data_IF_270679767902
#
_entry.id   IF_270679767902
#
_cell.length_a   1.000
_cell.length_b   1.000
_cell.length_c   1.000
_cell.angle_alpha   90.00
_cell.angle_beta   90.00
_cell.angle_gamma   90.00
#
_symmetry.space_group_name_H-M   'P 1'
#
loop_
_entity.id
_entity.type
_entity.pdbx_description
1 polymer ?
#
# COMPACT_ATOMS: atom_id res chain seq x y z
N UNK A 1 -25.09 19.10 -35.15
CA UNK A 1 -24.41 18.39 -35.66
C UNK A 1 -22.98 18.05 -34.73
N UNK A 2 -22.09 16.81 -34.55
CA UNK A 2 -21.34 16.43 -33.69
C UNK A 2 -21.30 16.42 -32.19
N UNK A 3 -21.93 15.66 -31.78
CA UNK A 3 -22.10 15.28 -30.07
C UNK A 3 -21.22 14.56 -29.69
N UNK A 4 -19.62 14.98 -29.82
CA UNK A 4 -18.85 13.81 -29.05
C UNK A 4 -19.28 13.21 -27.74
N UNK A 5 -19.13 11.57 -27.85
CA UNK A 5 -19.11 11.02 -26.62
C UNK A 5 -18.11 10.71 -25.92
N UNK A 6 -18.20 11.27 -24.08
CA UNK A 6 -17.66 10.88 -23.36
C UNK A 6 -17.35 9.80 -22.99
N UNK A 7 -16.94 8.72 -22.19
CA UNK A 7 -16.60 7.66 -22.19
C UNK A 7 -17.06 7.28 -21.05
N UNK A 8 -17.59 6.21 -20.47
CA UNK A 8 -18.88 5.41 -19.51
C UNK A 8 -17.42 5.38 -17.92
N UNK A 9 -18.25 5.29 -16.99
CA UNK A 9 -18.09 5.57 -15.76
C UNK A 9 -17.32 6.68 -14.76
N UNK A 10 -18.34 7.74 -14.82
CA UNK A 10 -18.69 8.92 -14.00
C UNK A 10 -19.23 8.38 -12.62
N UNK A 11 -19.06 8.08 -11.54
CA UNK A 11 -19.47 7.61 -10.55
C UNK A 11 -20.60 8.56 -9.97
N UNK A 12 -21.67 8.00 -10.65
CA UNK A 12 -23.09 8.87 -10.14
C UNK A 12 -23.14 8.63 -8.39
N UNK A 13 -22.78 9.53 -7.96
CA UNK A 13 -22.73 9.97 -6.43
C UNK A 13 -24.52 9.97 -6.55
N UNK A 14 -25.49 9.13 -6.26
CA UNK A 14 -26.91 9.24 -6.44
C UNK A 14 -26.87 10.07 -4.79
N UNK A 15 -27.02 11.23 -4.92
CA UNK A 15 -27.24 12.14 -3.93
C UNK A 15 -28.44 12.30 -4.14
N UNK A 16 -28.69 12.02 -3.22
CA UNK A 16 -30.30 11.81 -2.64
C UNK A 16 -30.94 13.20 -1.76
N UNK A 17 -31.37 14.30 -2.26
CA UNK A 17 -31.85 15.36 -1.59
C UNK A 17 -33.00 15.06 -1.16
N UNK A 18 -33.06 14.99 0.53
CA UNK A 18 -34.01 14.80 1.51
C UNK A 18 -34.19 16.25 2.33
N UNK A 19 -35.03 16.98 2.31
CA UNK A 19 -35.29 18.30 3.14
C UNK A 19 -35.79 17.40 4.87
N UNK A 20 -34.89 17.61 5.92
CA UNK A 20 -35.33 17.34 7.30
C UNK A 20 -35.38 18.88 7.81
N UNK A 21 -36.25 19.23 8.11
CA UNK A 21 -36.23 20.42 9.30
C UNK A 21 -35.16 21.67 8.72
N UNK A 22 -34.87 22.22 7.50
CA UNK A 22 -34.90 23.05 7.11
C UNK A 22 -33.24 22.69 6.86
N UNK A 23 -32.28 22.29 7.09
CA UNK A 23 -30.72 21.77 6.91
C UNK A 23 -30.66 20.77 6.06
N UNK A 24 -29.69 21.02 5.33
CA UNK A 24 -29.20 20.16 3.97
C UNK A 24 -28.52 19.21 4.65
N UNK A 25 -28.84 18.14 5.15
CA UNK A 25 -27.49 17.10 5.72
C UNK A 25 -27.50 16.07 4.55
N UNK A 26 -26.15 16.39 3.76
CA UNK A 26 -25.84 15.03 2.96
C UNK A 26 -25.31 13.77 3.75
N UNK A 27 -26.57 12.87 3.99
CA UNK A 27 -26.00 11.89 4.62
C UNK A 27 -25.52 10.60 2.70
N UNK A 28 -24.10 10.98 2.89
CA UNK A 28 -24.16 9.76 2.04
C UNK A 28 -24.05 8.53 3.06
N UNK A 29 -25.21 7.92 2.39
CA UNK A 29 -25.60 6.70 2.43
C UNK A 29 -24.32 5.54 1.79
N UNK A 30 -23.80 5.21 2.57
CA UNK A 30 -22.57 4.27 1.84
C UNK A 30 -23.53 3.54 1.11
N UNK A 31 -23.05 3.71 -0.40
CA UNK A 31 -23.76 2.84 -1.22
C UNK A 31 -22.72 1.73 -1.02
N UNK A 32 -23.88 0.30 -0.55
CA UNK A 32 -22.91 -0.88 -0.28
C UNK A 32 -21.76 -0.70 -1.40
N UNK A 33 -20.14 -0.84 -0.56
CA UNK A 33 -19.53 -0.79 -1.22
C UNK A 33 -19.20 -2.07 -2.52
N UNK A 34 -18.36 -1.39 -3.52
CA UNK A 34 -18.06 -2.57 -4.68
C UNK A 34 -17.25 -3.72 -3.97
N UNK A 35 -18.11 -4.90 -4.40
CA UNK A 35 -17.23 -6.12 -3.78
C UNK A 35 -15.94 -6.35 -4.81
N UNK A 36 -14.89 -6.65 -4.03
CA UNK A 36 -13.73 -6.74 -4.55
C UNK A 36 -13.17 -7.86 -4.04
N UNK A 37 -12.29 -8.61 -4.78
CA UNK A 37 -10.70 -9.21 -4.30
C UNK A 37 -9.68 -8.55 -4.78
N UNK A 38 -9.24 -7.66 -5.56
CA UNK A 38 -7.86 -7.34 -5.66
C UNK A 38 -7.74 -5.62 -5.45
N UNK A 39 -6.76 -4.82 -4.88
CA UNK A 39 -6.82 -3.52 -4.96
C UNK A 39 -7.02 -2.90 -6.62
N UNK A 40 -6.77 -3.29 -7.26
CA UNK A 40 -7.11 -3.34 -8.92
C UNK A 40 -8.51 -2.71 -9.62
N UNK A 41 -9.46 -3.96 -8.56
CA UNK A 41 -10.85 -3.92 -9.24
C UNK A 41 -11.36 -2.40 -8.66
N UNK A 42 -10.69 -2.29 -6.99
CA UNK A 42 -11.12 -0.76 -6.83
C UNK A 42 -10.42 0.15 -7.08
N UNK A 43 -9.37 0.58 -7.86
CA UNK A 43 -8.26 1.56 -8.50
C UNK A 43 -9.17 2.04 -9.73
N UNK A 44 -9.13 0.77 -10.82
CA UNK A 44 -10.04 0.91 -11.76
C UNK A 44 -11.32 1.41 -11.84
N UNK A 45 -11.68 1.12 -10.83
CA UNK A 45 -12.89 1.95 -10.94
C UNK A 45 -13.22 2.78 -9.82
N UNK A 46 -12.08 3.64 -9.49
CA UNK A 46 -11.69 5.13 -8.76
C UNK A 46 -12.43 4.73 -7.61
N UNK A 47 -12.74 3.67 -6.57
CA UNK A 47 -13.05 3.47 -5.55
C UNK A 47 -12.25 3.71 -4.21
N UNK A 48 -10.79 3.16 -4.77
CA UNK A 48 -9.44 3.55 -3.69
C UNK A 48 -9.40 1.87 -3.48
N UNK A 49 -9.22 1.18 -2.27
CA UNK A 49 -8.70 -0.15 -2.38
C UNK A 49 -9.60 -0.83 -1.55
N UNK A 50 -9.19 -2.37 -2.01
CA UNK A 50 -9.86 -3.54 -1.42
C UNK A 50 -9.68 -4.05 -0.30
N UNK A 51 -10.41 -3.61 0.66
CA UNK A 51 -10.34 -4.14 2.03
C UNK A 51 -10.59 -5.72 2.23
N UNK A 52 -9.49 -6.36 2.55
CA UNK A 52 -9.75 -7.77 2.23
C UNK A 52 -10.32 -8.69 3.35
N UNK A 53 -10.78 -7.83 4.57
CA UNK A 53 -11.77 -8.49 5.44
C UNK A 53 -13.31 -8.66 4.92
N UNK A 54 -13.47 -7.31 4.58
CA UNK A 54 -15.11 -7.08 4.42
C UNK A 54 -15.16 -7.10 2.76
N UNK A 55 -14.09 -7.71 1.66
CA UNK A 55 -14.50 -8.04 0.98
C UNK A 55 -14.93 -6.46 -0.03
N UNK A 56 -14.75 -5.52 0.80
CA UNK A 56 -15.09 -4.30 -0.44
C UNK A 56 -14.37 -3.15 -0.79
N UNK A 57 -14.40 -2.29 -1.92
CA UNK A 57 -13.55 -1.38 -1.84
C UNK A 57 -13.94 0.04 -0.89
N UNK A 58 -13.13 0.39 -0.59
CA UNK A 58 -12.73 1.44 0.81
C UNK A 58 -12.38 3.00 0.11
N UNK A 59 -12.38 4.12 0.31
CA UNK A 59 -11.79 4.95 -0.41
C UNK A 59 -10.35 5.24 0.39
N UNK A 60 -9.77 5.73 -0.31
CA UNK A 60 -8.55 6.27 -0.06
C UNK A 60 -8.50 7.48 1.23
N UNK A 61 -7.68 7.52 1.98
CA UNK A 61 -7.32 8.57 2.84
C UNK A 61 -7.24 10.11 2.09
N UNK A 62 -8.21 11.05 3.02
CA UNK A 62 -8.17 12.41 2.64
C UNK A 62 -6.69 12.74 1.96
N UNK A 63 -6.90 13.46 0.60
CA UNK A 63 -5.92 13.51 -0.14
C UNK A 63 -4.89 12.45 -0.76
N UNK A 64 -5.22 11.62 -0.63
CA UNK A 64 -4.62 10.59 -0.99
C UNK A 64 -5.25 10.17 -2.67
N UNK A 65 -5.40 10.69 -3.62
CA UNK A 65 -5.67 9.94 -5.13
C UNK A 65 -5.70 8.57 -5.59
N UNK A 66 -4.49 7.90 -5.31
CA UNK A 66 -4.81 6.40 -5.22
C UNK A 66 -3.65 5.78 -4.16
N UNK A 67 -4.36 4.83 -3.44
CA UNK A 67 -3.78 4.13 -2.46
C UNK A 67 -3.97 2.88 -2.71
N UNK A 68 -3.58 1.57 -1.64
CA UNK A 68 -3.45 0.44 -1.72
C UNK A 68 -4.05 0.04 -0.60
N UNK A 69 -4.04 0.73 0.79
CA UNK A 69 -4.75 0.30 2.03
C UNK A 69 -5.12 1.78 2.59
N UNK A 70 -5.58 1.87 3.42
CA UNK A 70 -6.33 2.69 4.69
C UNK A 70 -5.12 3.55 4.46
N UNK A 71 -3.53 3.23 4.51
CA UNK A 71 -2.87 4.42 5.20
C UNK A 71 -1.46 4.30 4.06
N UNK A 72 -1.55 3.80 3.15
CA UNK A 72 -0.56 3.71 1.89
C UNK A 72 -1.27 4.21 0.85
N UNK A 73 -0.71 5.37 0.60
CA UNK A 73 -1.03 6.17 -0.42
C UNK A 73 0.44 6.16 -1.86
N UNK A 74 0.10 5.77 -2.75
CA UNK A 74 0.49 5.45 -4.13
C UNK A 74 1.14 7.01 -4.70
N UNK A 75 -0.17 7.81 -4.76
CA UNK A 75 0.03 8.81 -5.68
C UNK A 75 -0.99 10.00 -4.71
N UNK A 76 -0.61 10.94 -3.81
CA UNK A 76 -1.16 12.53 -3.71
C UNK A 76 -1.80 12.69 -4.46
N UNK A 77 -3.04 13.86 -4.08
CA UNK A 77 -3.27 15.13 -4.59
C UNK A 77 -2.65 15.82 -5.13
N UNK A 78 -2.35 16.23 -6.11
CA UNK A 78 -1.39 17.45 -6.20
C UNK A 78 -2.37 18.83 -6.10
N UNK A 79 -3.46 18.82 -6.09
CA UNK A 79 -4.20 19.88 -5.76
C UNK A 79 -4.43 20.49 -4.20
N UNK A 80 -4.51 19.51 -3.54
CA UNK A 80 -4.44 19.44 -2.27
C UNK A 80 -2.92 19.93 -1.32
N UNK A 81 -3.19 20.65 0.14
CA UNK A 81 -2.14 20.84 0.68
C UNK A 81 -1.10 20.06 1.03
N UNK A 82 -1.43 18.14 0.82
CA UNK A 82 -0.55 16.93 0.92
C UNK A 82 -0.42 16.52 -0.15
N UNK A 83 0.25 17.14 -0.93
CA UNK A 83 0.20 16.75 -2.53
C UNK A 83 1.69 15.97 -2.80
N UNK A 84 2.83 15.95 -2.07
CA UNK A 84 4.01 15.26 -1.95
C UNK A 84 4.01 13.71 -1.30
N UNK A 85 3.50 12.93 -2.53
CA UNK A 85 3.73 11.17 -1.92
C UNK A 85 5.25 10.98 -1.69
N UNK A 86 5.38 10.14 -0.71
CA UNK A 86 6.50 9.61 -0.28
C UNK A 86 6.89 8.13 -0.14
N UNK A 87 7.95 7.70 -0.13
CA UNK A 87 8.14 6.27 -0.42
C UNK A 87 7.84 5.32 0.06
N UNK A 88 6.98 5.67 1.04
CA UNK A 88 6.58 5.15 2.12
C UNK A 88 5.22 5.06 2.12
N UNK A 89 4.71 5.98 0.92
CA UNK A 89 3.38 5.81 0.64
C UNK A 89 2.42 6.79 2.01
N UNK A 90 2.96 7.99 1.94
CA UNK A 90 2.28 9.19 2.61
C UNK A 90 2.34 10.30 2.05
N UNK A 91 1.61 10.82 2.48
CA UNK A 91 1.28 12.42 1.76
C UNK A 91 1.86 13.51 2.75
N UNK A 92 2.87 14.36 1.79
CA UNK A 92 3.01 15.35 2.81
C UNK A 92 2.99 16.50 2.49
N UNK A 93 3.15 17.83 3.30
CA UNK A 93 3.03 19.35 2.40
C UNK A 93 4.25 19.47 1.11
N UNK A 94 3.64 20.31 0.30
CA UNK A 94 4.24 20.38 -0.92
C UNK A 94 5.22 21.46 -1.02
N UNK A 95 6.20 21.51 -1.37
CA UNK A 95 6.78 23.15 -1.74
C UNK A 95 6.57 23.69 -2.66
N UNK A 96 6.46 25.30 -2.08
CA UNK A 96 6.11 26.34 -2.83
C UNK A 96 6.64 26.31 -4.42
N UNK A 97 8.29 26.18 -4.02
CA UNK A 97 9.03 26.07 -5.23
C UNK A 97 9.34 24.75 -6.12
N UNK A 98 9.62 24.65 -6.80
CA UNK A 98 10.11 23.33 -7.59
C UNK A 98 11.68 23.75 -8.19
N UNK A 99 12.83 22.84 -7.49
CA UNK A 99 14.35 23.57 -7.93
C UNK A 99 15.08 22.56 -8.28
N UNK A 100 15.92 22.07 -9.00
CA UNK A 100 16.52 20.93 -9.55
C UNK A 100 17.10 20.69 -8.60
N UNK A 101 17.53 18.95 -8.96
CA UNK A 101 18.45 18.67 -7.69
C UNK A 101 18.16 18.38 -6.09
N UNK A 102 16.58 18.92 -5.88
CA UNK A 102 16.06 18.97 -4.39
C UNK A 102 14.92 18.32 -4.82
N UNK A 103 14.04 17.86 -3.77
CA UNK A 103 13.00 17.09 -3.67
C UNK A 103 12.17 17.64 -2.17
N UNK A 104 10.91 17.97 -1.96
CA UNK A 104 10.53 18.64 -1.33
C UNK A 104 10.31 17.14 0.16
N UNK A 105 10.34 17.53 1.38
CA UNK A 105 10.64 16.50 2.63
C UNK A 105 9.04 17.95 3.41
N UNK A 106 8.42 17.33 3.41
CA UNK A 106 7.38 18.22 4.16
C UNK A 106 7.40 19.82 4.18
N UNK A 107 7.47 20.35 2.79
CA UNK A 107 7.49 21.59 3.00
C UNK A 107 8.88 22.25 2.86
N UNK A 108 9.95 21.16 3.12
CA UNK A 108 11.13 21.62 3.37
C UNK A 108 12.20 21.14 2.11
N UNK A 109 12.52 21.82 1.15
CA UNK A 109 12.85 21.76 0.35
C UNK A 109 15.04 21.42 0.76
N UNK A 110 15.11 19.36 0.34
CA UNK A 110 16.00 19.11 0.47
C UNK A 110 16.74 18.35 -0.86
N UNK A 111 17.93 18.71 -0.33
CA UNK A 111 19.41 17.69 -1.22
C UNK A 111 18.97 16.68 -1.68
N UNK A 112 18.80 16.13 -3.33
CA UNK A 112 18.68 14.91 -3.69
C UNK A 112 19.52 13.53 -3.11
N UNK A 113 19.14 12.51 -2.70
CA UNK A 113 20.32 11.74 -2.36
C UNK A 113 19.72 10.42 -2.66
N UNK A 114 20.63 9.38 -2.64
CA UNK A 114 20.17 8.04 -3.01
C UNK A 114 19.24 7.16 -1.84
N UNK A 115 18.85 8.36 -0.65
CA UNK A 115 17.83 8.01 0.30
C UNK A 115 16.80 9.20 -0.15
N UNK A 116 16.77 9.55 -0.77
CA UNK A 116 15.37 10.79 -1.19
C UNK A 116 14.19 9.85 -0.65
N UNK A 117 13.47 10.67 -0.10
CA UNK A 117 12.19 10.11 0.62
C UNK A 117 10.90 10.05 0.16
N UNK A 118 10.87 11.41 -1.37
CA UNK A 118 9.88 11.29 -2.62
C UNK A 118 10.65 11.77 -3.71
N UNK A 119 9.97 11.87 -5.16
CA UNK A 119 10.68 12.28 -6.10
C UNK A 119 11.25 13.58 -6.19
N UNK A 120 12.75 13.41 -6.61
CA UNK A 120 13.34 14.45 -6.85
C UNK A 120 13.26 15.32 -8.31
N UNK A 121 13.00 16.33 -8.17
CA UNK A 121 13.23 17.61 -9.42
C UNK A 121 14.85 17.46 -10.31
N UNK A 122 14.51 16.84 -11.41
CA UNK A 122 15.59 16.52 -12.10
C UNK A 122 15.77 16.72 -13.95
N UNK A 123 15.08 17.98 -13.86
CA UNK A 123 14.64 18.58 -15.38
C UNK A 123 13.38 18.35 -15.21
N UNK A 124 13.53 17.27 -16.27
CA UNK A 124 11.47 17.14 -17.10
C UNK A 124 11.61 15.65 -16.33
N UNK A 125 12.82 15.05 -16.16
CA UNK A 125 13.03 13.42 -15.45
C UNK A 125 11.44 13.02 -14.25
N UNK A 126 11.15 12.05 -14.12
CA UNK A 126 9.90 11.72 -13.40
C UNK A 126 10.59 10.50 -12.26
N UNK A 127 10.27 10.32 -10.97
CA UNK A 127 10.65 9.50 -10.44
C UNK A 127 12.18 9.42 -9.81
N UNK A 128 12.98 10.10 -9.95
CA UNK A 128 14.21 9.93 -9.09
C UNK A 128 14.41 10.10 -8.11
N UNK A 129 15.22 9.20 -7.56
CA UNK A 129 15.96 9.45 -6.49
C UNK A 129 16.91 10.45 -6.38
N UNK A 130 18.33 10.79 -7.49
CA UNK A 130 19.05 11.11 -7.27
C UNK A 130 19.02 11.55 -8.55
N UNK A 131 19.56 13.07 -9.10
CA UNK A 131 19.60 13.82 -10.75
C UNK A 131 21.44 13.28 -10.44
N UNK A 132 21.52 13.04 -11.64
CA UNK A 132 23.35 13.24 -11.91
C UNK A 132 22.64 14.82 -13.07
N UNK A 133 23.91 15.34 -13.23
CA UNK A 133 24.17 16.84 -13.68
C UNK A 133 25.37 16.84 -14.96
N UNK A 134 25.05 16.69 -15.73
CA UNK A 134 25.90 16.85 -17.06
C UNK A 134 25.38 18.25 -18.11
N UNK A 135 26.55 18.89 -17.75
CA UNK A 135 27.14 20.69 -18.24
C UNK A 135 25.42 21.63 -18.25
N UNK A 136 24.66 20.93 -18.54
CA UNK A 136 23.04 21.93 -18.56
C UNK A 136 22.13 21.38 -18.28
N UNK A 137 22.52 19.79 -18.68
CA UNK A 137 21.25 18.03 -18.74
C UNK A 137 21.19 17.79 -17.47
N UNK A 138 19.83 17.74 -16.99
CA UNK A 138 19.61 16.93 -15.64
C UNK A 138 18.90 15.50 -16.17
N UNK A 139 19.08 14.62 -15.40
CA UNK A 139 18.41 13.17 -15.61
C UNK A 139 18.84 12.41 -14.26
N UNK A 140 17.55 11.36 -14.35
CA UNK A 140 17.76 10.52 -12.90
C UNK A 140 19.04 9.58 -13.08
N UNK A 141 19.91 10.15 -11.62
CA UNK A 141 21.44 9.33 -11.75
C UNK A 141 20.87 7.77 -11.07
N UNK A 142 19.86 7.91 -10.32
CA UNK A 142 19.35 7.01 -9.50
C UNK A 142 17.77 6.96 -9.34
N UNK A 143 17.17 5.80 -9.53
CA UNK A 143 15.38 5.93 -9.30
C UNK A 143 15.26 5.72 -7.74
N UNK A 144 13.77 6.24 -7.40
CA UNK A 144 13.32 5.56 -6.57
C UNK A 144 13.31 4.12 -6.69
N UNK A 145 13.21 3.39 -4.91
CA UNK A 145 12.83 2.54 -4.63
C UNK A 145 12.39 1.36 -5.74
N UNK A 146 12.55 0.32 -6.17
CA UNK A 146 11.98 -0.61 -6.66
C UNK A 146 11.65 -0.34 -8.42
N UNK A 147 12.22 0.82 -8.78
CA UNK A 147 12.13 1.52 -9.64
C UNK A 147 13.24 1.21 -10.81
N UNK A 148 13.07 1.04 -12.38
CA UNK A 148 14.22 1.45 -13.39
C UNK A 148 14.19 2.15 -13.91
N UNK A 149 14.63 2.66 -15.05
CA UNK A 149 15.08 3.40 -16.04
C UNK A 149 14.35 3.11 -17.49
N UNK A 150 13.54 4.13 -18.08
CA UNK A 150 12.89 3.29 -19.44
C UNK A 150 13.92 3.72 -20.39
N UNK A 151 13.37 3.80 -21.65
CA UNK A 151 14.35 4.16 -22.72
C UNK A 151 14.26 5.51 -22.82
N UNK A 152 13.65 6.69 -22.41
CA UNK A 152 13.96 8.32 -22.58
C UNK A 152 14.77 8.43 -21.08
N UNK A 153 14.97 7.63 -20.24
CA UNK A 153 15.88 8.19 -19.07
C UNK A 153 14.68 7.92 -17.67
N UNK A 154 13.48 8.26 -17.83
CA UNK A 154 12.37 8.09 -16.89
C UNK A 154 12.25 6.69 -15.76
N UNK A 155 12.17 7.46 -14.88
CA UNK A 155 12.08 5.77 -13.86
C UNK A 155 10.58 5.47 -13.78
N UNK A 156 9.82 5.31 -14.84
CA UNK A 156 8.65 4.40 -14.60
C UNK A 156 8.23 3.56 -14.65
N UNK A 157 9.97 2.62 -14.92
CA UNK A 157 9.53 0.59 -15.19
C UNK A 157 9.37 0.21 -13.76
N UNK A 158 8.83 -0.67 -13.00
CA UNK A 158 9.39 -1.57 -12.04
C UNK A 158 9.94 -2.88 -12.29
N UNK A 159 10.81 -2.72 -11.08
CA UNK A 159 11.65 -4.05 -10.57
C UNK A 159 10.31 -5.44 -11.04
N UNK A 160 11.20 -6.57 -11.44
CA UNK A 160 10.16 -7.56 -11.29
C UNK A 160 10.06 -8.13 -10.00
N UNK A 161 8.36 -8.07 -9.78
CA UNK A 161 7.77 -8.38 -8.88
C UNK A 161 7.01 -7.19 -7.96
N UNK A 162 7.18 -6.23 -8.59
CA UNK A 162 6.46 -4.66 -8.42
C UNK A 162 5.69 -4.48 -9.83
N UNK A 163 4.57 -3.56 -9.19
CA UNK A 163 3.67 -2.89 -10.39
C UNK A 163 3.43 -1.49 -9.61
N UNK A 164 3.23 -0.58 -11.08
CA UNK A 164 3.54 0.57 -10.56
C UNK A 164 1.56 0.96 -10.18
N UNK A 165 1.66 1.30 -9.40
CA UNK A 165 0.53 2.11 -8.50
C UNK A 165 0.59 3.31 -8.20
N UNK A 166 -0.13 4.58 -9.14
CA UNK A 166 0.08 5.36 -8.78
C UNK A 166 1.36 6.17 -9.63
N UNK A 167 2.23 6.95 -8.58
CA UNK A 167 3.45 7.10 -8.49
C UNK A 167 4.68 5.86 -8.56
N UNK A 168 3.78 5.18 -7.71
CA UNK A 168 5.18 4.14 -7.05
C UNK A 168 5.40 2.73 -7.56
N UNK A 169 6.16 2.04 -7.22
CA UNK A 169 6.30 0.86 -7.69
C UNK A 169 6.09 0.10 -6.05
N UNK A 170 4.64 -0.61 -6.38
CA UNK A 170 4.46 -1.70 -5.09
C UNK A 170 4.70 -2.62 -5.31
N UNK A 171 4.86 -4.09 -4.00
CA UNK A 171 5.08 -5.30 -4.78
C UNK A 171 3.22 -5.55 -5.43
N UNK A 172 3.66 -6.30 -6.51
CA UNK A 172 2.80 -7.08 -6.84
C UNK A 172 1.54 -8.40 -6.38
N UNK A 173 0.18 -7.86 -6.14
CA UNK A 173 -0.55 -8.56 -5.14
C UNK A 173 -0.48 -9.81 -6.01
N UNK A 174 -0.09 -10.98 -4.51
CA UNK A 174 -0.28 -12.61 -5.35
C UNK A 174 -1.33 -12.45 -5.58
N UNK A 175 -1.45 -12.91 -6.89
CA UNK A 175 -2.87 -13.27 -7.79
C UNK A 175 -2.78 -14.48 -6.72
N UNK A 176 -4.45 -15.02 -6.23
CA UNK A 176 -4.42 -16.26 -5.61
C UNK A 176 -4.78 -16.63 -6.74
N UNK A 177 -3.53 -17.42 -7.21
CA UNK A 177 -3.32 -18.53 -8.62
C UNK A 177 -4.76 -19.48 -8.50
N UNK A 178 -5.59 -19.54 -9.07
CA UNK A 178 -7.00 -20.21 -9.12
C UNK A 178 -6.54 -21.76 -9.22
N UNK A 179 -6.53 -22.20 -7.96
CA UNK A 179 -6.04 -23.78 -7.83
C UNK A 179 -6.50 -24.53 -9.09
N UNK A 180 -5.02 -25.05 -9.47
CA UNK A 180 -4.64 -25.65 -10.65
C UNK A 180 -5.60 -26.84 -10.97
N UNK A 181 -6.19 -27.48 -9.94
CA UNK A 181 -7.00 -28.20 -9.58
C UNK A 181 -8.48 -27.82 -8.35
N UNK A 182 -9.13 -27.31 -9.01
CA UNK A 182 -10.56 -28.35 -8.58
C UNK A 182 -10.44 -29.73 -8.64
N UNK A 183 -10.48 -30.09 -7.62
CA UNK A 183 -10.72 -31.40 -7.25
C UNK A 183 -11.84 -31.81 -7.56
N UNK A 184 -12.38 -32.55 -8.65
CA UNK A 184 -13.50 -32.91 -9.00
C UNK A 184 -14.29 -33.39 -7.55
N UNK A 185 -14.96 -32.62 -7.66
CA UNK A 185 -16.26 -33.01 -6.14
C UNK A 185 -16.56 -34.57 -6.93
N UNK A 186 -15.85 -35.57 -5.48
CA UNK A 186 -16.02 -36.79 -5.81
C UNK A 186 -17.60 -37.01 -6.53
N UNK A 187 -17.56 -37.37 -7.77
CA UNK A 187 -19.00 -38.15 -7.75
C UNK A 187 -19.38 -38.90 -7.37
N UNK A 188 -20.99 -38.54 -6.27
CA UNK A 188 -21.13 -39.59 -5.61
C UNK A 188 -21.29 -41.10 -5.88
N UNK A 189 -19.86 -41.87 -5.12
CA UNK A 189 -20.09 -43.37 -5.28
C UNK A 189 -21.03 -43.75 -5.46
N UNK A 190 -21.60 -44.34 -5.92
CA UNK A 190 -23.16 -45.39 -6.12
C UNK A 190 -22.90 -46.38 -4.75
N UNK A 191 -23.77 -46.59 -3.90
CA UNK A 191 -24.00 -46.92 -2.40
C UNK A 191 -23.09 -48.66 -2.50
N UNK A 192 -21.80 -48.45 -2.08
CA UNK A 192 -21.21 -49.75 -1.62
C UNK A 192 -22.02 -50.33 -0.87
N UNK A 193 -22.02 -51.80 -0.31
CA UNK A 193 -22.55 -52.58 -0.07
C UNK A 193 -21.95 -52.50 1.52
N UNK A 194 -22.15 -52.01 2.63
CA UNK A 194 -21.26 -51.84 4.14
C UNK A 194 -20.77 -53.29 4.47
N UNK A 195 -19.60 -53.32 4.21
CA UNK A 195 -18.57 -54.62 5.21
C UNK A 195 -19.35 -54.18 6.51
N UNK A 196 -19.40 -55.35 7.62
CA UNK A 196 -19.70 -55.53 9.05
C UNK A 196 -17.92 -54.64 9.39
N UNK A 197 -18.43 -53.85 10.63
CA UNK A 197 -17.47 -53.27 11.16
C UNK A 197 -16.20 -53.81 12.00
N UNK A 198 -14.62 -53.61 11.73
CA UNK A 198 -13.98 -53.47 12.47
C UNK A 198 -13.60 -53.01 13.73
N UNK A 199 -13.65 -53.77 14.66
CA UNK A 199 -12.93 -54.31 16.29
C UNK A 199 -11.91 -53.20 16.64
N UNK A 200 -12.07 -52.25 17.40
CA UNK A 200 -10.98 -51.31 17.47
C UNK A 200 -9.74 -52.28 18.36
N UNK A 201 -8.24 -52.07 18.03
CA UNK A 201 -6.90 -52.40 19.18
C UNK A 201 -6.24 -50.85 18.82
N UNK A 202 -5.04 -50.53 19.13
CA UNK A 202 -4.76 -49.59 19.99
C UNK A 202 -2.91 -48.79 19.67
N UNK A 203 -3.32 -47.50 19.96
CA UNK A 203 -1.88 -47.07 20.23
C UNK A 203 -0.81 -47.06 18.67
N UNK A 204 -0.33 -46.21 18.46
CA UNK A 204 1.08 -45.22 18.49
C UNK A 204 0.93 -43.70 18.30
N UNK A 205 1.72 -43.03 18.89
CA UNK A 205 1.61 -41.75 19.04
C UNK A 205 2.65 -41.24 18.45
N UNK A 206 2.73 -39.59 18.00
CA UNK A 206 3.88 -38.31 18.04
C UNK A 206 4.31 -38.42 16.21
N UNK A 207 4.11 -36.94 15.49
CA UNK A 207 4.74 -35.76 16.44
C UNK A 207 4.11 -34.61 15.59
N UNK A 208 3.22 -34.10 16.82
CA UNK A 208 2.91 -32.36 16.55
C UNK A 208 4.14 -31.90 17.11
N UNK A 209 4.97 -30.87 16.27
CA UNK A 209 5.90 -30.17 16.28
C UNK A 209 5.08 -29.09 16.43
N UNK A 210 5.11 -28.79 17.73
CA UNK A 210 4.14 -27.76 19.11
C UNK A 210 4.92 -26.18 17.72
N UNK A 211 3.64 -25.74 17.68
CA UNK A 211 3.89 -23.90 17.58
C UNK A 211 3.85 -23.16 18.83
N UNK A 212 4.56 -23.47 20.15
CA UNK A 212 4.76 -22.53 21.00
C UNK A 212 6.00 -22.13 21.04
N UNK A 213 6.76 -22.60 19.37
CA UNK A 213 8.63 -22.00 20.01
C UNK A 213 8.61 -20.42 19.67
N UNK A 214 7.70 -19.68 18.63
CA UNK A 214 7.80 -18.24 18.37
C UNK A 214 6.74 -16.91 19.12
N UNK A 215 7.07 -18.06 20.49
CA UNK A 215 6.89 -16.18 21.26
C UNK A 215 7.59 -15.59 22.11
N UNK A 216 7.96 -17.16 22.48
CA UNK A 216 9.67 -16.61 23.89
C UNK A 216 10.43 -15.61 22.92
N UNK A 217 10.46 -15.37 21.99
CA UNK A 217 11.91 -14.76 21.24
C UNK A 217 12.01 -13.39 20.94
N UNK A 218 10.29 -12.94 21.03
CA UNK A 218 9.99 -11.57 21.10
C UNK A 218 9.97 -10.83 22.41
N UNK A 219 9.50 -11.70 23.67
CA UNK A 219 9.74 -11.02 25.05
C UNK A 219 11.05 -11.12 25.50
N UNK A 220 11.58 -11.94 25.37
CA UNK A 220 13.18 -12.04 25.62
C UNK A 220 14.34 -10.62 25.25
N UNK A 221 13.82 -10.21 23.62
CA UNK A 221 14.46 -9.10 23.27
C UNK A 221 14.05 -8.11 24.10
N UNK A 222 12.31 -7.74 24.02
CA UNK A 222 12.17 -6.44 24.55
C UNK A 222 12.52 -6.38 25.63
N UNK A 223 12.91 -7.30 26.96
CA UNK A 223 13.70 -7.14 28.16
C UNK A 223 14.49 -6.65 28.53
N UNK A 224 15.36 -7.23 27.38
CA UNK A 224 17.30 -6.92 27.43
C UNK A 224 17.12 -5.67 26.52
N UNK A 225 16.36 -4.71 25.80
CA UNK A 225 16.04 -3.62 25.26
C UNK A 225 16.09 -2.51 26.49
N UNK A 226 14.85 -2.80 27.47
CA UNK A 226 14.18 -2.34 28.47
C UNK A 226 15.48 -1.83 29.66
N UNK A 227 15.99 -2.94 29.80
CA UNK A 227 17.20 -2.95 30.52
C UNK A 227 18.31 -1.73 30.34
N UNK A 228 18.93 -2.23 29.13
CA UNK A 228 19.76 -1.43 28.48
C UNK A 228 19.64 0.39 28.89
N UNK A 229 18.52 0.51 27.80
CA UNK A 229 18.24 2.11 28.00
C UNK A 229 17.10 2.41 28.96
N UNK A 230 16.99 1.83 30.55
CA UNK A 230 16.49 2.28 31.63
C UNK A 230 17.60 2.47 32.12
N UNK A 231 19.08 1.74 32.17
CA UNK A 231 19.77 1.95 33.01
C UNK A 231 20.88 2.92 32.60
N UNK A 232 21.04 3.26 31.25
CA UNK A 232 21.73 4.95 31.05
C UNK A 232 20.80 6.03 31.11
N UNK A 233 19.26 6.12 31.16
CA UNK A 233 18.32 7.15 31.78
C UNK A 233 18.86 7.18 33.36
N UNK A 234 18.85 6.27 33.82
CA UNK A 234 18.98 6.42 35.20
C UNK A 234 19.99 7.10 35.73
N UNK A 235 21.27 6.27 35.22
CA UNK A 235 22.90 6.83 35.21
C UNK A 235 22.98 8.72 35.05
N UNK A 236 22.25 8.96 34.04
CA UNK A 236 22.64 10.50 33.75
C UNK A 236 21.77 10.96 34.86
N UNK A 237 20.65 10.84 35.45
CA UNK A 237 20.14 11.57 36.26
C UNK A 237 20.42 11.98 37.75
N UNK A 238 21.21 10.52 37.96
CA UNK A 238 22.40 10.54 39.06
C UNK A 238 23.16 11.42 39.36
N UNK A 239 23.95 11.68 38.03
CA UNK A 239 25.04 12.53 37.91
C UNK A 239 24.57 14.10 37.99
N UNK A 240 23.69 14.39 37.31
CA UNK A 240 23.31 15.70 37.35
C UNK A 240 22.76 16.26 38.87
N UNK A 241 23.43 15.35 39.92
CA UNK A 241 23.00 15.65 41.12
C UNK A 241 24.41 16.04 42.51
N UNK A 242 25.30 15.74 41.23
CA UNK A 242 26.75 16.02 42.10
C UNK A 242 27.37 17.40 41.72
#
# INVERSE_FOLDING_TARGET
MHIAGFGKNAFRSVSFQYCVSGYFETRMEAADGIDCTTNKECRDGGSGYCDTTTKKCMPCAAGCKVCTSATFCAECDSKKTLGTTTITGTCTRTCSAVVNSKFCNDSVLTVCTAASTSACTCGEKTNCANCAVDSTSFSCNQCLPHMTTDSTGDCTLCEKGYEMVGILCVTAEAVPVPDPNPNPEPEPEPPIPVPPAPVPDPSDPSNKLSTGATVGIVIGALVAVGAIGGGLAFYFIRRSKK
#
